data_IF_002362267322
#
_entry.id   IF_002362267322
#
_cell.length_a   1.000
_cell.length_b   1.000
_cell.length_c   1.000
_cell.angle_alpha   90.00
_cell.angle_beta   90.00
_cell.angle_gamma   90.00
#
_symmetry.space_group_name_H-M   'P 1'
#
loop_
_entity.id
_entity.type
_entity.pdbx_description
1 polymer ?
#
# COMPACT_ATOMS: atom_id res chain seq x y z
N UNK A 1 20.16 0.58 -11.78
CA UNK A 1 18.13 -0.03 -12.08
C UNK A 1 17.77 0.60 -10.81
N UNK A 2 18.70 0.59 -9.46
CA UNK A 2 18.19 1.15 -8.91
C UNK A 2 17.66 3.25 -9.55
N UNK A 3 16.92 3.90 -9.69
CA UNK A 3 16.50 5.65 -10.24
C UNK A 3 15.65 5.57 -11.65
N UNK A 4 15.79 4.84 -12.28
CA UNK A 4 14.99 4.85 -13.42
C UNK A 4 13.84 5.23 -13.32
N UNK A 5 13.01 5.43 -12.15
CA UNK A 5 11.78 5.31 -11.98
C UNK A 5 11.61 6.37 -10.78
N UNK A 6 12.38 6.70 -10.06
CA UNK A 6 11.90 7.75 -8.86
C UNK A 6 11.32 9.07 -9.40
N UNK A 7 11.40 9.19 -10.45
CA UNK A 7 10.53 10.73 -11.21
C UNK A 7 8.97 10.05 -11.49
N UNK A 8 8.66 9.30 -11.73
CA UNK A 8 7.56 8.22 -12.02
C UNK A 8 6.96 8.09 -10.94
N UNK A 9 7.49 7.54 -9.66
CA UNK A 9 7.33 7.25 -8.14
C UNK A 9 6.61 8.62 -7.90
N UNK A 10 7.15 9.56 -8.01
CA UNK A 10 6.69 10.65 -6.95
C UNK A 10 5.50 11.24 -7.81
N UNK A 11 5.50 11.26 -9.11
CA UNK A 11 4.31 11.61 -9.70
C UNK A 11 2.87 10.77 -9.75
N UNK A 12 3.48 9.52 -9.71
CA UNK A 12 2.18 8.56 -8.86
C UNK A 12 1.91 8.70 -7.77
N UNK A 13 2.78 9.10 -6.63
CA UNK A 13 2.61 9.47 -5.42
C UNK A 13 2.08 10.47 -5.09
N UNK A 14 1.99 11.93 -6.04
CA UNK A 14 0.86 12.78 -5.97
C UNK A 14 -0.10 12.73 -6.57
N UNK A 15 -0.76 11.37 -7.53
CA UNK A 15 -1.82 11.57 -8.18
C UNK A 15 -2.85 10.52 -8.00
N UNK A 16 -2.42 9.55 -6.94
CA UNK A 16 -2.76 8.10 -6.95
C UNK A 16 -3.47 8.76 -5.53
N UNK A 17 -4.98 8.02 -6.03
CA UNK A 17 -6.19 8.14 -4.55
C UNK A 17 -5.31 7.08 -3.02
N UNK A 18 -6.11 7.54 -1.98
CA UNK A 18 -5.54 6.13 -1.19
C UNK A 18 -6.92 5.47 -0.85
N UNK A 19 -6.67 4.00 -0.45
CA UNK A 19 -7.44 3.54 -0.21
C UNK A 19 -8.54 3.86 1.21
N UNK A 20 -10.05 3.35 1.16
CA UNK A 20 -10.98 3.82 2.34
C UNK A 20 -10.07 2.74 3.04
N UNK A 21 -10.35 3.20 4.66
CA UNK A 21 -10.52 2.76 5.70
C UNK A 21 -11.28 1.34 6.05
N UNK A 22 -12.44 1.01 5.64
CA UNK A 22 -13.61 0.43 5.28
C UNK A 22 -13.04 -0.99 4.54
N UNK A 23 -12.31 -0.84 3.43
CA UNK A 23 -11.88 -2.09 2.87
C UNK A 23 -10.56 -2.32 3.51
N UNK A 24 -9.77 -1.79 4.60
CA UNK A 24 -8.98 -2.68 5.47
C UNK A 24 -10.01 -3.25 6.42
N UNK A 25 -11.07 -3.08 6.57
CA UNK A 25 -11.83 -3.60 8.11
C UNK A 25 -12.12 -4.91 7.10
N UNK A 26 -13.15 -4.79 5.92
CA UNK A 26 -13.32 -5.81 5.08
C UNK A 26 -12.06 -7.18 4.85
N UNK A 27 -11.19 -6.42 4.95
CA UNK A 27 -9.96 -7.35 4.45
C UNK A 27 -9.95 -7.95 6.09
N UNK A 28 -9.75 -7.26 6.89
CA UNK A 28 -9.23 -8.03 8.20
C UNK A 28 -10.34 -9.05 8.90
N UNK A 29 -11.42 -8.79 8.73
CA UNK A 29 -12.90 -9.44 8.88
C UNK A 29 -12.54 -11.04 8.04
N UNK A 30 -11.94 -11.00 7.26
CA UNK A 30 -11.64 -12.45 6.55
C UNK A 30 -10.24 -12.86 7.05
N UNK A 31 -9.55 -12.70 8.34
CA UNK A 31 -8.23 -13.04 8.50
C UNK A 31 -8.35 -13.49 10.02
N UNK A 32 -7.51 -14.58 10.95
CA UNK A 32 -7.95 -15.26 12.39
C UNK A 32 -6.70 -14.36 12.68
N UNK A 33 -6.11 -13.80 12.50
CA UNK A 33 -4.73 -13.06 12.85
C UNK A 33 -4.37 -11.60 12.56
N UNK A 34 -4.01 -10.99 13.32
CA UNK A 34 -3.69 -9.61 12.77
C UNK A 34 -2.17 -8.81 13.74
N UNK A 35 -1.88 -9.54 13.86
CA UNK A 35 -0.47 -10.14 14.93
C UNK A 35 0.63 -9.51 13.74
N UNK A 36 0.56 -9.82 12.55
CA UNK A 36 1.49 -9.33 11.20
C UNK A 36 0.78 -9.28 9.64
N UNK A 37 1.12 -8.89 8.95
CA UNK A 37 0.80 -8.70 8.14
C UNK A 37 2.51 -8.57 6.84
N UNK A 38 2.13 -9.10 5.48
CA UNK A 38 3.54 -8.76 4.90
C UNK A 38 2.65 -8.39 3.48
N UNK A 39 3.10 -7.12 3.29
CA UNK A 39 2.56 -6.80 1.95
C UNK A 39 4.34 -6.69 0.73
N UNK A 40 3.64 -7.74 -0.02
CA UNK A 40 4.59 -8.06 -0.92
C UNK A 40 4.51 -6.77 -2.57
N UNK A 41 5.82 -6.56 -2.59
CA UNK A 41 5.68 -5.47 -3.84
C UNK A 41 4.84 -3.98 -3.68
N UNK A 42 5.27 -3.66 -2.04
CA UNK A 42 4.25 -2.74 -2.07
C UNK A 42 4.40 -1.43 -2.38
N UNK A 43 5.68 -1.36 -3.41
CA UNK A 43 6.06 -0.07 -4.20
C UNK A 43 6.40 1.30 -3.02
N UNK A 44 5.99 2.07 -2.67
CA UNK A 44 6.33 3.17 -1.88
C UNK A 44 5.53 3.06 -0.68
N UNK A 45 5.11 1.83 -0.82
CA UNK A 45 4.47 1.50 0.59
C UNK A 45 2.80 1.95 0.95
N UNK A 46 1.86 2.38 -0.10
CA UNK A 46 0.55 3.12 0.01
C UNK A 46 -0.03 2.10 0.82
N UNK A 47 -0.22 0.84 0.56
CA UNK A 47 -1.50 -0.11 1.06
C UNK A 47 -0.85 -0.11 3.35
N UNK A 48 0.45 -0.35 3.06
CA UNK A 48 1.09 -0.70 4.31
C UNK A 48 0.96 0.47 5.08
N UNK A 49 0.92 1.81 4.65
CA UNK A 49 0.81 3.40 5.35
C UNK A 49 -0.62 3.49 5.92
N UNK A 50 -1.69 2.92 4.90
CA UNK A 50 -2.74 3.31 5.73
C UNK A 50 -3.20 2.61 6.97
#
# INVERSE_FOLDING_TARGET
>A
MAGLFDKQADLYLDGRPTYPARWYSMLADHTLHHSLAWDVGTGNGQAALG
#
